data_IF_180979075762
#
_entry.id   IF_180979075762
#
_cell.length_a   1.000
_cell.length_b   1.000
_cell.length_c   1.000
_cell.angle_alpha   90.00
_cell.angle_beta   90.00
_cell.angle_gamma   90.00
#
_symmetry.space_group_name_H-M   'P 1'
#
loop_
_entity.id
_entity.type
_entity.pdbx_description
1 polymer ?
#
# COMPACT_ATOMS: atom_id res chain seq x y z
N UNK A 1 0.22 -6.45 -6.90
CA UNK A 1 0.37 -5.24 -7.71
C UNK A 1 -1.73 -4.94 -7.68
N UNK A 2 -1.90 -3.85 -7.39
CA UNK A 2 -3.02 -2.89 -7.53
C UNK A 2 -2.92 -1.48 -7.58
N UNK A 3 -3.62 -1.07 -8.79
CA UNK A 3 -3.18 0.40 -9.39
C UNK A 3 -4.16 1.10 -8.86
N UNK A 4 -5.23 0.62 -8.12
CA UNK A 4 -6.38 1.82 -7.17
C UNK A 4 -6.39 1.30 -6.04
N UNK A 5 -5.32 1.82 -5.45
CA UNK A 5 -4.37 0.56 -3.95
C UNK A 5 -5.78 1.51 -3.03
N UNK A 6 -6.04 2.82 -3.28
CA UNK A 6 -6.58 4.03 -2.66
C UNK A 6 -6.30 4.38 -0.99
N UNK A 7 -7.12 3.39 0.02
CA UNK A 7 -5.98 3.41 1.03
C UNK A 7 -5.07 2.19 1.94
N UNK A 8 -4.94 1.68 0.76
CA UNK A 8 -4.12 0.32 1.02
C UNK A 8 -4.07 -0.83 1.51
N UNK A 9 -5.96 -0.63 1.88
CA UNK A 9 -6.29 -2.14 2.65
C UNK A 9 -6.05 -3.17 2.16
N UNK A 10 -5.93 -3.82 1.03
CA UNK A 10 -4.96 -4.91 0.35
C UNK A 10 -3.93 -5.26 1.22
N UNK A 11 -3.23 -4.20 0.90
CA UNK A 11 -1.66 -3.70 1.58
C UNK A 11 -1.44 -4.54 2.86
N UNK A 12 -2.47 -4.24 3.51
CA UNK A 12 -2.36 -3.81 5.19
C UNK A 12 -3.16 -5.56 5.61
N UNK A 13 -3.79 -6.53 4.45
CA UNK A 13 -4.59 -7.47 4.48
C UNK A 13 -3.03 -8.68 3.98
N UNK A 14 -2.53 -8.21 3.02
CA UNK A 14 -1.23 -9.10 2.53
C UNK A 14 0.02 -9.03 3.05
N UNK A 15 0.11 -7.97 3.77
CA UNK A 15 1.14 -8.13 5.13
C UNK A 15 0.88 -8.81 6.32
N UNK A 16 -0.02 -9.07 6.68
CA UNK A 16 -0.55 -9.93 7.66
C UNK A 16 -0.32 -11.41 6.95
N UNK A 17 -0.42 -11.48 5.97
CA UNK A 17 -0.10 -13.23 5.66
C UNK A 17 1.54 -13.29 4.63
N UNK A 18 2.01 -12.22 5.32
CA UNK A 18 3.44 -12.21 4.63
C UNK A 18 3.56 -12.29 3.51
N UNK A 19 3.37 -11.69 2.58
CA UNK A 19 2.51 -11.94 0.95
C UNK A 19 3.43 -10.52 0.73
N UNK A 20 4.29 -10.37 -0.53
CA UNK A 20 4.91 -9.14 -1.47
C UNK A 20 3.53 -8.72 -1.90
N UNK A 21 3.41 -7.58 -1.84
CA UNK A 21 2.66 -6.73 -2.72
C UNK A 21 2.92 -5.26 -3.25
N UNK A 22 2.58 -4.97 -4.21
CA UNK A 22 2.61 -3.49 -4.92
C UNK A 22 1.35 -2.58 -4.83
N UNK A 23 1.33 -1.61 -4.59
CA UNK A 23 -0.02 -0.77 -4.51
C UNK A 23 0.94 0.48 -5.45
N UNK A 24 -0.77 1.08 -6.17
CA UNK A 24 -0.25 2.32 -7.03
C UNK A 24 -1.36 3.10 -6.38
N UNK A 25 -1.37 4.38 -6.22
CA UNK A 25 -2.67 5.11 -6.78
C UNK A 25 -1.95 6.54 -7.19
N UNK A 26 -2.68 6.86 -7.64
CA UNK A 26 -2.66 8.34 -8.50
C UNK A 26 -3.36 9.89 -7.47
N UNK A 27 -3.75 9.44 -6.20
CA UNK A 27 -4.25 10.25 -5.69
C UNK A 27 -3.39 10.59 -4.13
N UNK A 28 -2.60 11.95 -4.33
CA UNK A 28 -1.58 11.90 -3.09
C UNK A 28 -2.19 11.84 -1.95
N UNK A 29 -2.96 12.04 -1.43
CA UNK A 29 -4.42 11.68 -0.39
C UNK A 29 -4.33 10.28 -0.24
N UNK A 30 -4.47 9.39 -0.78
CA UNK A 30 -4.19 7.75 -0.88
C UNK A 30 -2.93 7.36 -0.66
N UNK A 31 -2.25 7.91 -1.25
CA UNK A 31 -0.75 7.35 -1.02
C UNK A 31 -0.15 7.78 0.67
N UNK A 32 -0.94 9.35 0.73
CA UNK A 32 -0.52 9.48 2.01
C UNK A 32 -0.87 8.67 3.06
N UNK A 33 -1.83 8.17 2.79
CA UNK A 33 -2.54 7.09 3.78
C UNK A 33 -2.76 5.92 4.16
N UNK A 34 -1.91 5.39 2.50
CA UNK A 34 -1.20 4.78 2.81
C UNK A 34 0.09 4.01 3.48
N UNK A 35 0.68 5.21 2.82
CA UNK A 35 2.54 5.43 3.37
C UNK A 35 2.25 5.34 5.22
N UNK A 36 1.10 6.18 5.51
CA UNK A 36 1.08 6.01 6.77
C UNK A 36 0.48 4.71 7.53
N UNK A 37 -0.60 4.29 7.02
CA UNK A 37 -0.53 2.68 7.18
C UNK A 37 -0.18 1.65 7.39
N UNK A 38 1.15 1.85 6.41
CA UNK A 38 1.46 0.39 6.16
C UNK A 38 3.57 0.38 6.37
N UNK A 39 3.70 1.83 7.25
CA UNK A 39 4.56 1.97 7.95
C UNK A 39 5.15 1.08 8.84
N UNK A 40 6.14 0.67 9.00
CA UNK A 40 7.14 -0.59 9.13
C UNK A 40 6.61 -1.80 8.86
N UNK A 41 5.59 -1.82 7.88
CA UNK A 41 5.19 -3.54 7.43
C UNK A 41 6.54 -3.82 6.58
N UNK A 42 7.04 -5.05 6.99
CA UNK A 42 7.69 -6.00 5.96
C UNK A 42 7.18 -6.07 4.80
N UNK A 43 8.38 -5.72 3.31
CA UNK A 43 7.74 -6.26 2.61
C UNK A 43 6.57 -5.46 1.56
N UNK A 44 6.33 -4.02 1.99
CA UNK A 44 5.42 -3.15 1.25
C UNK A 44 6.40 -2.37 0.37
N UNK A 45 5.92 -2.19 -0.49
CA UNK A 45 6.34 -1.38 -1.93
C UNK A 45 5.20 -0.33 -2.11
N UNK A 46 5.12 1.19 -2.06
CA UNK A 46 4.34 2.21 -2.60
C UNK A 46 4.93 2.64 -3.74
N UNK A 47 4.10 3.03 -4.31
CA UNK A 47 5.17 4.15 -5.58
C UNK A 47 3.37 4.97 -5.91
N UNK A 48 4.15 6.29 -5.54
CA UNK A 48 3.03 7.29 -6.03
C UNK A 48 3.51 7.67 -7.71
N UNK A 49 2.27 7.75 -7.93
CA UNK A 49 2.88 8.30 -10.07
C UNK A 49 2.70 9.98 -9.86
#
# INVERSE_FOLDING_TARGET
>A
LDFFAGSGTLGAAAAKLGRRYVLIDSSEEAVAVMERRLRGTPNASAVGG
#
